data_IF_299274339478
#
_entry.id   IF_299274339478
#
_cell.length_a   1.000
_cell.length_b   1.000
_cell.length_c   1.000
_cell.angle_alpha   90.00
_cell.angle_beta   90.00
_cell.angle_gamma   90.00
#
_symmetry.space_group_name_H-M   'P 1'
#
loop_
_entity.id
_entity.type
_entity.pdbx_description
1 polymer ?
#
# COMPACT_ATOMS: atom_id res chain seq x y z
N UNK A 1 -0.36 18.51 -31.32
CA UNK A 1 -0.87 18.12 -29.90
C UNK A 1 -0.25 18.78 -28.81
N UNK A 2 -0.70 19.49 -28.00
CA UNK A 2 -0.18 20.71 -27.22
C UNK A 2 -0.18 19.43 -25.66
N UNK A 3 0.59 18.82 -25.26
CA UNK A 3 0.64 18.32 -24.13
C UNK A 3 -0.12 19.21 -22.68
N UNK A 4 -0.11 20.13 -23.02
CA UNK A 4 -0.32 21.06 -22.09
C UNK A 4 -1.93 21.58 -21.80
N UNK A 5 -2.96 21.28 -23.08
CA UNK A 5 -4.29 21.39 -22.98
C UNK A 5 -4.76 20.48 -23.10
N UNK A 6 -5.98 20.23 -22.10
CA UNK A 6 -7.19 19.39 -21.84
C UNK A 6 -6.05 18.90 -20.09
N UNK A 7 -7.81 17.51 -20.22
CA UNK A 7 -7.43 17.09 -18.33
C UNK A 7 -6.52 15.78 -18.33
N UNK A 8 -5.76 15.42 -19.66
CA UNK A 8 -5.85 13.78 -19.51
C UNK A 8 -3.75 13.87 -19.81
N UNK A 9 -3.18 12.82 -19.58
CA UNK A 9 -1.74 12.88 -19.51
C UNK A 9 -1.12 13.70 -21.12
N UNK A 10 -1.90 13.54 -22.22
CA UNK A 10 -1.75 13.36 -23.22
C UNK A 10 -2.68 14.52 -24.17
N UNK A 11 -3.44 15.23 -23.36
CA UNK A 11 -3.77 16.68 -23.19
C UNK A 11 -5.57 16.01 -23.38
N UNK A 12 -6.19 16.56 -24.63
CA UNK A 12 -7.78 16.10 -24.65
C UNK A 12 -8.22 14.59 -24.69
N UNK A 13 -7.48 13.86 -24.77
CA UNK A 13 -8.20 12.84 -25.35
C UNK A 13 -7.32 11.55 -24.23
N UNK A 14 -8.26 10.99 -23.51
CA UNK A 14 -8.38 9.91 -22.87
C UNK A 14 -7.77 9.00 -23.41
N UNK A 15 -6.39 8.46 -22.99
CA UNK A 15 -5.18 7.53 -23.31
C UNK A 15 -5.35 6.17 -22.47
N UNK A 16 -3.79 5.33 -23.01
CA UNK A 16 -3.45 4.77 -22.54
C UNK A 16 -2.93 4.56 -20.72
N UNK A 17 -2.54 6.17 -21.11
CA UNK A 17 -1.56 6.38 -19.54
C UNK A 17 -2.71 6.25 -18.73
N UNK A 18 -4.08 7.33 -18.75
CA UNK A 18 -5.06 6.88 -17.51
C UNK A 18 -5.59 5.38 -17.39
N UNK A 19 -5.91 4.47 -18.24
CA UNK A 19 -6.28 3.37 -18.12
C UNK A 19 -5.42 2.57 -16.82
N UNK A 20 -3.50 2.66 -17.38
CA UNK A 20 -2.95 1.95 -16.48
C UNK A 20 -2.24 2.67 -14.94
N UNK A 21 -2.89 4.28 -15.28
CA UNK A 21 -2.26 4.69 -13.71
C UNK A 21 -3.70 5.01 -13.04
N UNK A 22 -4.76 4.83 -13.52
CA UNK A 22 -6.08 5.22 -12.89
C UNK A 22 -6.29 4.30 -11.45
N UNK A 23 -5.95 2.77 -11.36
CA UNK A 23 -6.15 2.04 -10.04
C UNK A 23 -4.96 2.39 -9.40
N UNK A 24 -3.34 2.19 -9.48
CA UNK A 24 -2.72 2.98 -9.03
C UNK A 24 -2.79 4.02 -8.24
N UNK A 25 -3.74 5.23 -8.65
CA UNK A 25 -3.57 6.17 -7.67
C UNK A 25 -4.76 6.25 -6.78
N UNK A 26 -5.58 5.35 -7.60
CA UNK A 26 -6.93 5.35 -6.79
C UNK A 26 -6.51 4.40 -5.27
N UNK A 27 -5.27 3.74 -5.15
CA UNK A 27 -4.86 3.06 -4.01
C UNK A 27 -3.84 3.73 -3.09
N UNK A 28 -3.05 4.89 -3.75
CA UNK A 28 -2.42 5.65 -3.09
C UNK A 28 -3.17 6.82 -2.16
N UNK A 29 -4.67 6.75 -2.81
CA UNK A 29 -5.61 8.18 -2.11
C UNK A 29 -6.67 7.34 -1.05
N UNK A 30 -6.52 5.94 -1.67
CA UNK A 30 -8.04 5.19 -0.59
C UNK A 30 -7.18 4.31 0.30
N UNK A 31 -5.88 3.20 -0.01
CA UNK A 31 -5.41 2.40 1.07
C UNK A 31 -4.12 3.19 1.37
N UNK A 32 -3.66 3.95 1.14
CA UNK A 32 -2.39 5.00 1.79
C UNK A 32 -2.91 6.06 2.51
N UNK A 33 -4.48 6.33 2.49
CA UNK A 33 -4.68 7.25 3.52
C UNK A 33 -5.41 6.31 4.49
N UNK A 34 -5.52 5.31 4.47
CA UNK A 34 -6.84 4.62 5.56
C UNK A 34 -5.63 4.09 6.49
N UNK A 35 -4.21 3.49 5.33
CA UNK A 35 -3.29 2.42 6.71
C UNK A 35 -2.32 3.32 7.04
N UNK A 36 -2.06 4.67 6.67
CA UNK A 36 -0.84 5.10 6.75
C UNK A 36 -0.61 6.55 6.63
N UNK A 37 -1.87 6.82 6.58
CA UNK A 37 -2.01 8.05 6.88
C UNK A 37 -2.04 9.62 5.68
N UNK A 38 -1.60 9.20 4.64
CA UNK A 38 -0.76 9.57 3.41
C UNK A 38 -2.05 10.52 3.22
N UNK A 39 -1.76 11.29 2.61
CA UNK A 39 -2.68 13.00 2.14
C UNK A 39 -1.70 13.36 1.05
N UNK A 40 -2.58 13.17 -0.13
CA UNK A 40 -1.89 13.94 -1.35
C UNK A 40 -2.06 15.84 -1.07
N UNK A 41 -1.18 16.03 -1.11
CA UNK A 41 -0.90 18.03 -0.66
C UNK A 41 -1.89 18.64 -1.72
N UNK A 42 -2.42 19.67 -1.41
CA UNK A 42 -3.74 20.61 -2.15
C UNK A 42 -3.08 21.38 -2.70
N UNK A 43 -1.67 21.83 -2.71
CA UNK A 43 -0.52 22.92 -2.97
C UNK A 43 -0.73 22.93 -4.51
N UNK A 44 -1.27 24.54 -4.93
CA UNK A 44 -0.89 25.11 -6.38
C UNK A 44 0.10 24.22 -7.43
N UNK A 45 1.13 23.67 -6.86
CA UNK A 45 2.20 23.15 -7.75
C UNK A 45 1.27 21.39 -8.02
N UNK A 46 0.54 21.30 -7.19
CA UNK A 46 -0.25 19.71 -7.65
C UNK A 46 -1.43 20.03 -8.22
N UNK A 47 -1.86 21.26 -8.62
CA UNK A 47 -3.08 21.47 -9.20
C UNK A 47 -3.47 20.72 -10.65
N UNK A 48 -2.49 20.48 -11.26
CA UNK A 48 -3.07 19.69 -12.58
C UNK A 48 -3.48 18.44 -12.12
N UNK A 49 -2.41 17.77 -10.98
CA UNK A 49 -3.02 16.37 -10.54
C UNK A 49 -4.26 16.50 -10.06
N UNK A 50 -4.55 16.91 -9.39
CA UNK A 50 -5.95 17.21 -9.23
C UNK A 50 -7.33 17.44 -10.44
N UNK A 51 -6.64 18.31 -11.52
CA UNK A 51 -8.01 18.28 -12.30
C UNK A 51 -7.65 17.07 -13.23
N UNK A 52 -6.20 16.44 -13.51
CA UNK A 52 -6.51 14.83 -14.02
C UNK A 52 -7.19 13.45 -13.72
N UNK A 53 -7.16 13.79 -12.17
CA UNK A 53 -7.86 12.64 -11.44
C UNK A 53 -9.29 12.79 -11.17
N UNK A 54 -9.77 14.21 -11.23
CA UNK A 54 -10.95 14.75 -11.33
C UNK A 54 -11.52 13.91 -12.49
N UNK A 55 -10.99 14.54 -13.64
CA UNK A 55 -11.48 13.72 -15.07
C UNK A 55 -11.03 12.25 -15.60
N UNK A 56 -10.66 11.55 -14.82
CA UNK A 56 -9.79 10.31 -14.90
C UNK A 56 -11.22 9.29 -14.21
N UNK A 57 -11.89 9.74 -12.81
CA UNK A 57 -12.55 9.32 -12.27
C UNK A 57 -13.99 9.50 -12.64
N UNK A 58 -14.23 10.29 -13.86
CA UNK A 58 -15.24 10.99 -14.24
C UNK A 58 -15.38 10.27 -15.26
N UNK A 59 -14.51 9.66 -16.31
CA UNK A 59 -14.45 9.12 -17.40
C UNK A 59 -15.61 7.60 -17.20
N UNK A 60 -16.34 7.41 -18.14
CA UNK A 60 -17.30 6.44 -18.03
C UNK A 60 -16.86 5.30 -18.19
N UNK A 61 -15.06 4.61 -18.63
CA UNK A 61 -14.51 3.43 -18.64
C UNK A 61 -14.05 2.97 -17.22
N UNK A 62 -13.62 4.19 -16.77
CA UNK A 62 -12.71 4.21 -15.33
C UNK A 62 -14.09 4.12 -14.73
N UNK A 63 -14.74 4.92 -14.53
CA UNK A 63 -16.31 5.35 -13.27
C UNK A 63 -17.01 3.82 -13.10
N UNK A 64 -16.91 3.01 -14.39
CA UNK A 64 -17.43 1.30 -14.20
C UNK A 64 -16.73 0.51 -13.67
N UNK A 65 -15.63 0.34 -13.68
CA UNK A 65 -14.71 -0.72 -13.73
C UNK A 65 -13.77 -0.30 -11.50
N UNK A 66 -13.81 1.29 -11.21
CA UNK A 66 -13.63 1.20 -9.84
C UNK A 66 -14.04 0.65 -8.93
N UNK A 67 -13.02 0.04 -7.70
CA UNK A 67 -13.90 -0.82 -6.77
C UNK A 67 -13.97 0.38 -5.84
N UNK A 68 -15.25 -0.10 -5.26
CA UNK A 68 -15.97 0.83 -4.05
C UNK A 68 -14.21 1.26 -3.19
N UNK A 69 -14.22 1.88 -2.26
CA UNK A 69 -13.35 2.50 -1.39
C UNK A 69 -13.22 1.25 -0.26
N UNK A 70 -14.47 0.96 0.30
CA UNK A 70 -14.66 0.37 1.33
C UNK A 70 -14.06 -1.17 1.31
N UNK A 71 -14.29 -2.03 -0.21
CA UNK A 71 -13.69 -2.84 -0.42
C UNK A 71 -12.30 -3.02 -0.95
N UNK A 72 -12.28 -2.40 -1.45
CA UNK A 72 -10.81 -1.96 -1.88
C UNK A 72 -9.94 -1.89 -0.30
N UNK A 73 -10.28 -1.42 0.48
CA UNK A 73 -9.46 -1.07 1.72
C UNK A 73 -9.46 -1.95 2.44
N UNK A 74 -10.22 -2.91 2.18
CA UNK A 74 -10.54 -4.19 3.45
C UNK A 74 -9.82 -5.19 2.42
N UNK A 75 -9.75 -5.38 1.06
CA UNK A 75 -8.77 -6.27 0.22
C UNK A 75 -7.31 -6.17 0.35
N UNK A 76 -6.96 -4.67 0.94
CA UNK A 76 -5.34 -4.75 1.10
C UNK A 76 -4.92 -4.78 2.49
N UNK A 77 -6.08 -5.20 3.36
CA UNK A 77 -5.64 -5.56 4.94
C UNK A 77 -4.83 -6.41 5.25
N UNK A 78 -4.16 -7.70 4.64
CA UNK A 78 -3.63 -8.29 5.07
C UNK A 78 -1.88 -7.89 4.10
N UNK A 79 -1.91 -7.25 3.40
CA UNK A 79 -0.84 -6.77 2.84
C UNK A 79 0.10 -4.92 3.71
N UNK A 80 -1.51 -4.24 3.98
CA UNK A 80 -0.89 -3.20 4.70
C UNK A 80 -0.42 -3.46 6.22
N UNK A 81 -0.88 -4.72 6.59
CA UNK A 81 -0.83 -4.92 8.12
C UNK A 81 0.47 -6.50 9.01
N UNK A 82 1.00 -6.93 7.32
CA UNK A 82 1.78 -7.78 7.29
C UNK A 82 1.39 -9.24 7.54
N UNK A 83 0.43 -9.03 7.51
CA UNK A 83 -0.43 -10.86 7.23
C UNK A 83 -0.85 -11.76 5.82
N UNK A 84 -0.01 -11.13 5.20
CA UNK A 84 0.51 -11.80 3.70
C UNK A 84 0.49 -13.24 4.28
N UNK A 85 0.41 -13.99 2.98
CA UNK A 85 0.71 -15.80 3.31
C UNK A 85 1.06 -16.31 2.23
N UNK A 86 1.50 -15.74 1.58
CA UNK A 86 2.74 -16.12 0.43
C UNK A 86 4.05 -16.86 0.88
N UNK A 87 4.70 -17.37 0.66
CA UNK A 87 5.90 -17.73 0.74
C UNK A 87 6.80 -16.47 1.32
N UNK A 88 7.30 -15.43 0.33
CA UNK A 88 8.01 -14.38 0.74
C UNK A 88 7.28 -13.67 1.77
N UNK A 89 6.17 -13.15 1.77
CA UNK A 89 5.51 -12.78 2.92
C UNK A 89 5.34 -13.30 4.45
N UNK A 90 5.90 -14.73 4.51
CA UNK A 90 6.59 -15.29 5.32
C UNK A 90 7.59 -14.93 6.17
N UNK A 91 8.32 -14.92 4.47
CA UNK A 91 9.73 -15.14 5.09
C UNK A 91 10.43 -13.81 5.27
N UNK A 92 9.86 -12.22 4.94
CA UNK A 92 9.95 -11.11 5.41
C UNK A 92 9.66 -11.21 7.11
N UNK A 93 8.15 -11.69 7.26
CA UNK A 93 7.65 -11.48 8.83
C UNK A 93 8.37 -12.45 9.45
N UNK A 94 9.24 -13.46 9.35
CA UNK A 94 10.46 -13.73 10.25
C UNK A 94 11.30 -13.42 10.08
N UNK A 95 12.15 -12.41 9.28
CA UNK A 95 13.13 -11.97 9.26
C UNK A 95 12.78 -10.57 10.17
N UNK A 96 11.91 -9.92 9.86
CA UNK A 96 11.41 -8.82 11.06
C UNK A 96 10.96 -9.09 12.29
N UNK A 97 10.28 -10.44 12.91
CA UNK A 97 10.74 -10.70 14.43
C UNK A 97 11.62 -11.37 15.15
N UNK A 98 13.17 -11.91 13.89
CA UNK A 98 14.33 -12.27 14.38
C UNK A 98 14.92 -11.16 14.56
N UNK A 99 14.59 -9.84 13.53
CA UNK A 99 15.51 -8.52 13.84
C UNK A 99 14.69 -8.05 15.15
N UNK A 100 13.66 -8.17 15.69
CA UNK A 100 12.94 -7.34 16.55
C UNK A 100 13.41 -7.81 18.11
N UNK A 101 13.79 -9.68 17.78
CA UNK A 101 14.53 -9.86 19.10
C UNK A 101 16.02 -9.65 18.99
N UNK A 102 16.28 -9.41 18.50
CA UNK A 102 18.60 -8.78 18.60
C UNK A 102 19.19 -10.02 17.81
N UNK A 103 18.11 -10.93 17.21
CA UNK A 103 19.15 -12.16 16.54
C UNK A 103 19.36 -11.50 14.76
N UNK A 104 20.61 -11.67 14.55
CA UNK A 104 21.28 -11.50 13.25
C UNK A 104 19.88 -12.97 12.26
N UNK A 105 19.15 -12.48 11.40
CA UNK A 105 18.71 -13.60 10.50
C UNK A 105 19.65 -14.20 9.78
N UNK A 106 19.54 -15.29 9.95
CA UNK A 106 20.02 -16.26 9.10
C UNK A 106 19.57 -16.42 7.69
N UNK A 107 20.11 -15.34 6.85
CA UNK A 107 19.33 -15.35 5.37
C UNK A 107 20.26 -15.14 4.32
N UNK A 108 21.36 -15.39 4.54
CA UNK A 108 22.50 -15.22 3.29
C UNK A 108 22.75 -16.81 2.98
N UNK A 109 22.57 -17.36 1.95
CA UNK A 109 23.34 -18.62 1.64
C UNK A 109 24.79 -17.88 1.69
N UNK A 110 25.63 -18.32 2.50
CA UNK A 110 27.27 -17.78 2.85
C UNK A 110 27.56 -18.86 1.39
N UNK A 111 27.71 -18.08 0.12
CA UNK A 111 28.69 -18.46 -0.77
C UNK A 111 29.35 -19.01 0.19
N UNK A 112 30.34 -20.67 0.68
CA UNK A 112 31.63 -20.81 1.29
C UNK A 112 32.67 -20.03 0.95
N UNK A 113 33.51 -18.79 2.05
CA UNK A 113 34.45 -18.82 1.98
C UNK A 113 34.51 -19.05 3.81
N UNK A 114 35.67 -19.70 4.10
CA UNK A 114 35.77 -20.77 5.17
C UNK A 114 36.77 -19.74 5.95
N UNK A 115 36.91 -18.50 7.28
CA UNK A 115 38.23 -18.80 7.82
C UNK A 115 37.10 -18.41 9.37
N UNK A 116 37.92 -18.62 10.72
CA UNK A 116 36.80 -18.91 12.03
C UNK A 116 37.59 -17.72 12.79
N UNK A 117 36.65 -16.76 12.83
CA UNK A 117 37.07 -15.83 14.52
C UNK A 117 35.92 -16.04 15.72
N UNK A 118 37.26 -15.84 16.52
CA UNK A 118 36.33 -16.51 18.24
C UNK A 118 35.45 -15.38 18.42
N UNK A 119 34.14 -15.56 19.43
CA UNK A 119 33.33 -14.94 19.97
C UNK A 119 33.68 -13.99 21.70
N UNK A 120 32.50 -12.65 21.67
CA UNK A 120 32.51 -12.42 22.57
C UNK A 120 31.33 -11.53 22.99
N UNK A 121 30.91 -11.83 24.37
CA UNK A 121 30.42 -10.80 25.14
C UNK A 121 28.69 -10.24 24.78
N UNK A 122 28.03 -10.05 26.04
CA UNK A 122 26.83 -9.86 25.88
C UNK A 122 25.19 -9.16 26.43
N UNK A 123 24.34 -9.54 26.49
CA UNK A 123 23.32 -8.34 27.13
C UNK A 123 22.52 -7.66 26.12
N UNK A 124 21.51 -7.13 26.36
CA UNK A 124 19.98 -8.14 27.46
C UNK A 124 19.34 -6.57 27.32
N UNK A 125 17.76 -7.23 26.76
CA UNK A 125 16.61 -6.18 27.79
C UNK A 125 15.28 -6.12 26.51
N UNK A 126 14.16 -6.86 26.74
CA UNK A 126 12.85 -6.66 27.30
C UNK A 126 12.21 -5.40 26.09
N UNK A 127 10.75 -5.77 25.46
CA UNK A 127 10.00 -5.09 25.79
C UNK A 127 7.88 -5.19 24.91
N UNK A 128 7.09 -6.33 25.44
CA UNK A 128 6.18 -6.06 25.26
C UNK A 128 5.28 -5.24 25.00
N UNK A 129 4.46 -5.37 23.20
CA UNK A 129 3.27 -4.12 23.42
C UNK A 129 2.30 -4.83 22.21
N UNK A 130 1.26 -5.33 23.09
CA UNK A 130 0.23 -6.06 22.15
C UNK A 130 -0.97 -5.55 22.72
N UNK A 131 -1.82 -4.74 22.89
CA UNK A 131 -3.28 -4.19 22.55
C UNK A 131 -3.95 -3.27 21.92
N UNK A 132 -4.07 -3.40 20.91
CA UNK A 132 -4.85 -2.03 20.19
C UNK A 132 -5.08 -2.64 18.36
N UNK A 133 -6.01 -3.81 18.57
CA UNK A 133 -6.54 -4.49 17.49
C UNK A 133 -7.77 -4.73 17.19
N UNK A 134 -8.70 -4.37 18.39
CA UNK A 134 -10.53 -5.13 18.42
C UNK A 134 -11.56 -3.87 17.77
N UNK A 135 -11.01 -2.31 18.08
CA UNK A 135 -12.02 -1.91 17.32
C UNK A 135 -12.35 -1.53 16.11
N UNK A 136 -11.58 -2.20 15.01
CA UNK A 136 -11.47 -1.62 13.79
C UNK A 136 -12.25 -2.48 12.89
N UNK A 137 -12.92 -3.80 13.20
CA UNK A 137 -13.41 -4.34 12.85
C UNK A 137 -15.37 -4.32 12.41
N UNK A 138 -15.85 -3.33 12.92
CA UNK A 138 -16.91 -3.34 12.56
C UNK A 138 -17.37 -2.36 11.91
N UNK A 139 -16.77 -1.09 11.17
CA UNK A 139 -17.27 -0.36 10.43
C UNK A 139 -17.07 -0.69 8.87
N UNK A 140 -15.94 -1.60 8.85
CA UNK A 140 -16.13 -2.26 7.66
C UNK A 140 -17.37 -3.02 7.23
N UNK A 141 -17.98 -3.83 7.56
CA UNK A 141 -19.25 -4.35 6.95
C UNK A 141 -20.32 -3.69 6.72
N UNK A 142 -20.23 -2.38 7.06
CA UNK A 142 -21.87 -1.63 6.41
C UNK A 142 -21.69 -0.96 5.22
N UNK A 143 -20.10 -0.62 4.95
CA UNK A 143 -19.87 0.25 3.65
C UNK A 143 -19.75 -0.92 2.68
N UNK A 144 -19.57 -2.45 2.66
CA UNK A 144 -19.60 -3.63 2.15
C UNK A 144 -21.03 -3.33 1.09
N UNK A 145 -22.26 -3.02 2.25
CA UNK A 145 -23.52 -3.50 1.46
C UNK A 145 -23.82 -2.33 0.65
N UNK A 146 -23.10 -1.29 0.97
CA UNK A 146 -23.46 -0.52 -0.30
C UNK A 146 -22.97 -0.28 -1.85
N UNK A 147 -21.74 -1.19 -1.48
CA UNK A 147 -20.75 -1.41 -2.79
C UNK A 147 -21.57 -2.47 -3.82
N UNK A 148 -22.81 -3.35 -3.11
CA UNK A 148 -22.76 -4.35 -3.76
C UNK A 148 -24.13 -3.91 -4.95
N UNK A 149 -24.95 -2.95 -4.51
CA UNK A 149 -25.72 -2.39 -5.12
C UNK A 149 -25.54 -1.58 -6.40
N UNK A 150 -24.35 -1.58 -7.10
CA UNK A 150 -23.68 -0.90 -8.58
C UNK A 150 -23.15 -2.28 -8.99
#
# INVERSE_FOLDING_TARGET
>A
MDASEGPFFLGETFSLFEVAMAPFWQRYLWVGQHYRDLAFPEEPAFARMHKWWAAVQAHPAVAATLVCRARLVASYSDYALNRGTSAYAKSVQQYLSAEAQGQQPQGEHKTASTTPGTPSGPANRRGSFALALAVLAAAAAAAAALCHRR
#
